data_IF_437223607920
#
_entry.id   IF_437223607920
#
_cell.length_a   1.000
_cell.length_b   1.000
_cell.length_c   1.000
_cell.angle_alpha   90.00
_cell.angle_beta   90.00
_cell.angle_gamma   90.00
#
_symmetry.space_group_name_H-M   'P 1'
#
loop_
_entity.id
_entity.type
_entity.pdbx_description
1 polymer ?
#
# COMPACT_ATOMS: atom_id res chain seq x y z
N UNK A 1 -0.18 -47.13 -52.13
CA UNK A 1 -1.81 -46.29 -51.46
C UNK A 1 -0.84 -45.47 -50.33
N UNK A 2 -0.14 -44.28 -50.57
CA UNK A 2 0.62 -43.12 -49.74
C UNK A 2 -1.26 -42.74 -48.74
N UNK A 3 -0.80 -43.13 -47.03
CA UNK A 3 -1.82 -42.62 -46.23
C UNK A 3 -1.19 -41.52 -45.57
N UNK A 4 -1.70 -40.09 -45.89
CA UNK A 4 -1.05 -38.59 -45.46
C UNK A 4 -1.58 -38.99 -44.38
N UNK A 5 -1.21 -38.88 -43.16
CA UNK A 5 -1.58 -38.36 -41.58
C UNK A 5 -1.87 -37.33 -41.65
N UNK A 6 -2.25 -35.96 -41.37
CA UNK A 6 -2.35 -34.77 -41.28
C UNK A 6 -2.52 -34.60 -39.86
N UNK A 7 -1.47 -33.97 -39.12
CA UNK A 7 -1.73 -33.82 -37.77
C UNK A 7 -2.67 -32.20 -37.25
N UNK A 8 -3.38 -32.21 -37.04
CA UNK A 8 -4.04 -31.64 -36.59
C UNK A 8 -3.32 -30.65 -35.04
N UNK A 9 -2.63 -29.56 -34.97
CA UNK A 9 -2.14 -29.03 -33.87
C UNK A 9 -3.22 -27.98 -33.23
N UNK A 10 -3.91 -28.73 -31.96
CA UNK A 10 -4.25 -27.81 -31.60
C UNK A 10 -3.66 -27.24 -30.80
N UNK A 11 -3.80 -25.63 -31.01
CA UNK A 11 -4.15 -24.58 -30.11
C UNK A 11 -4.60 -24.50 -28.86
N UNK A 12 -4.01 -24.98 -27.75
CA UNK A 12 -4.26 -24.21 -26.56
C UNK A 12 -4.23 -22.80 -26.46
N UNK A 13 -5.40 -22.57 -26.80
CA UNK A 13 -5.31 -21.29 -26.16
C UNK A 13 -4.62 -20.60 -24.64
N UNK A 14 -3.86 -20.21 -23.96
CA UNK A 14 -3.67 -19.51 -22.73
C UNK A 14 -4.87 -18.99 -22.58
N UNK A 15 -5.39 -19.26 -21.76
CA UNK A 15 -6.37 -18.86 -21.20
C UNK A 15 -5.24 -17.71 -19.96
N UNK A 16 -5.69 -16.57 -19.80
CA UNK A 16 -4.91 -15.90 -19.36
C UNK A 16 -5.51 -15.62 -17.25
N UNK A 17 -4.96 -16.70 -16.70
CA UNK A 17 -5.07 -16.89 -15.18
C UNK A 17 -5.12 -15.72 -14.82
N UNK A 18 -6.66 -15.17 -13.95
CA UNK A 18 -6.26 -13.95 -12.83
C UNK A 18 -5.59 -13.95 -11.77
N UNK A 19 -4.14 -12.97 -11.84
CA UNK A 19 -3.23 -13.14 -10.85
C UNK A 19 -3.82 -13.20 -9.58
N UNK A 20 -3.00 -13.94 -8.68
CA UNK A 20 -3.58 -14.01 -7.23
C UNK A 20 -3.38 -12.19 -6.69
N UNK A 21 -4.39 -11.83 -5.69
CA UNK A 21 -4.48 -10.91 -5.10
C UNK A 21 -3.82 -10.33 -4.80
N UNK A 22 -2.95 -11.40 -3.91
CA UNK A 22 -1.38 -10.73 -3.14
C UNK A 22 -0.28 -10.37 -4.04
N UNK A 23 -0.38 -10.36 -5.12
CA UNK A 23 0.02 -10.42 -5.91
C UNK A 23 0.91 -9.04 -6.94
N UNK A 24 -0.91 -8.60 -6.84
CA UNK A 24 -1.23 -7.63 -7.73
C UNK A 24 -0.60 -6.54 -7.26
N UNK A 25 -0.17 -6.59 -5.89
CA UNK A 25 -0.17 -4.66 -4.96
C UNK A 25 1.62 -5.32 -4.13
N UNK A 26 2.28 -4.08 -4.63
CA UNK A 26 4.08 -4.56 -4.01
C UNK A 26 4.01 -3.15 -2.99
N UNK A 27 3.68 -3.43 -1.73
CA UNK A 27 3.92 -2.38 -0.69
C UNK A 27 5.33 -2.47 -0.40
N UNK A 28 5.69 -0.94 0.33
CA UNK A 28 6.88 -0.96 0.53
C UNK A 28 6.81 0.00 1.52
N UNK A 29 8.05 0.46 2.72
CA UNK A 29 7.51 1.40 3.90
C UNK A 29 9.33 2.06 4.15
N UNK A 30 8.71 3.40 3.84
CA UNK A 30 9.48 4.23 4.58
C UNK A 30 9.89 4.73 5.65
N UNK A 31 10.95 5.76 5.99
CA UNK A 31 10.97 6.33 7.30
C UNK A 31 11.46 7.88 6.81
N UNK A 32 11.42 8.87 7.24
CA UNK A 32 11.58 9.90 7.08
C UNK A 32 12.38 10.65 7.95
N UNK A 33 13.07 10.07 9.32
CA UNK A 33 14.19 10.82 9.91
C UNK A 33 14.73 9.66 11.00
N UNK A 34 15.79 9.34 10.96
CA UNK A 34 16.82 8.30 11.39
C UNK A 34 18.43 9.18 12.12
N UNK A 35 18.50 8.62 13.19
CA UNK A 35 17.33 8.25 13.95
C UNK A 35 16.06 9.25 14.69
N UNK A 36 15.39 8.86 15.34
CA UNK A 36 13.77 9.70 15.70
C UNK A 36 14.47 9.67 17.00
N UNK A 37 14.52 11.41 17.33
CA UNK A 37 15.07 11.30 18.92
C UNK A 37 13.31 11.73 19.32
N UNK A 38 13.41 11.38 20.53
CA UNK A 38 12.51 11.44 21.73
C UNK A 38 11.91 13.03 21.55
N UNK A 39 10.57 13.26 21.75
CA UNK A 39 9.98 14.70 21.58
C UNK A 39 9.62 14.80 20.04
N UNK A 40 10.00 14.15 18.98
CA UNK A 40 9.84 14.32 17.65
C UNK A 40 8.60 13.58 16.61
N UNK A 41 8.90 14.82 16.10
CA UNK A 41 7.59 14.13 14.50
C UNK A 41 8.45 13.16 13.48
N UNK A 42 7.41 12.76 13.08
CA UNK A 42 8.24 12.01 12.50
C UNK A 42 7.32 11.23 10.95
N UNK A 43 7.70 10.52 9.85
CA UNK A 43 6.87 10.33 8.97
C UNK A 43 6.85 8.88 8.90
N UNK A 44 6.13 8.13 8.57
CA UNK A 44 5.64 6.43 7.59
C UNK A 44 4.91 6.47 6.76
N UNK A 45 5.92 6.36 5.47
CA UNK A 45 5.23 5.85 3.89
C UNK A 45 4.80 4.44 3.93
N UNK A 46 3.60 4.53 3.43
CA UNK A 46 3.35 3.38 2.47
C UNK A 46 3.41 3.31 1.28
N UNK A 47 4.04 3.03 0.13
CA UNK A 47 4.23 3.10 -1.26
C UNK A 47 3.28 1.70 -1.31
N UNK A 48 2.29 2.44 -2.42
CA UNK A 48 1.95 0.87 -3.04
C UNK A 48 2.04 0.54 -4.42
N UNK A 49 2.90 0.01 -4.98
CA UNK A 49 2.99 -0.16 -6.49
C UNK A 49 1.62 -1.03 -6.65
N UNK A 50 0.88 -0.52 -7.85
CA UNK A 50 -0.23 -1.20 -8.28
C UNK A 50 -0.02 -2.01 -9.53
N UNK A 51 -0.19 -3.08 -9.85
CA UNK A 51 0.29 -3.67 -11.32
C UNK A 51 -0.47 -3.21 -12.60
N UNK A 52 -0.39 -2.69 -13.64
CA UNK A 52 -0.84 -2.39 -14.60
C UNK A 52 -2.19 -3.54 -15.13
N UNK A 53 -3.31 -2.27 -15.76
CA UNK A 53 -4.63 -3.02 -16.01
C UNK A 53 -5.41 -3.13 -14.54
N UNK A 54 -4.51 -2.82 -13.42
CA UNK A 54 -5.31 -2.62 -11.69
C UNK A 54 -5.47 -1.92 -11.31
N UNK A 55 -6.71 -1.67 -10.23
CA UNK A 55 -6.77 -0.66 -9.79
C UNK A 55 -6.86 -1.11 -8.13
N UNK A 56 -7.14 0.05 -7.11
CA UNK A 56 -7.41 -0.54 -5.66
C UNK A 56 -8.21 0.77 -5.60
N UNK A 57 -9.19 0.48 -4.40
CA UNK A 57 -10.55 1.04 -3.75
C UNK A 57 -10.13 2.02 -3.14
N UNK A 58 -10.20 3.48 -3.75
CA UNK A 58 -9.70 4.31 -2.24
C UNK A 58 -10.01 4.26 -1.06
N UNK A 59 -9.64 4.85 -0.30
CA UNK A 59 -9.95 4.97 1.28
C UNK A 59 -11.21 5.74 2.08
N UNK A 60 -11.60 6.13 0.97
CA UNK A 60 -13.57 6.45 1.05
C UNK A 60 -14.04 6.25 -0.14
N UNK A 61 -14.58 4.97 -0.29
CA UNK A 61 -15.47 4.24 -1.25
C UNK A 61 -16.81 5.36 -1.40
N UNK A 62 -17.31 4.85 -2.48
CA UNK A 62 -18.70 5.79 -2.86
C UNK A 62 -19.83 4.66 -2.25
N UNK A 63 -19.79 3.24 -2.65
CA UNK A 63 -20.51 1.93 -2.49
C UNK A 63 -20.14 1.49 -1.28
N UNK A 64 -21.07 1.22 -0.63
CA UNK A 64 -21.51 0.28 0.96
C UNK A 64 -20.49 -1.21 0.87
N UNK A 65 -20.62 -2.02 -0.34
CA UNK A 65 -19.89 -3.12 -1.08
C UNK A 65 -18.63 -3.30 -1.08
N UNK A 66 -18.27 -1.69 -1.14
CA UNK A 66 -16.44 -2.27 -1.53
C UNK A 66 -15.88 -1.71 -0.47
N UNK A 67 -14.59 -2.57 -0.60
CA UNK A 67 -13.70 -2.57 0.58
C UNK A 67 -12.77 -1.50 0.39
N UNK A 68 -12.87 -0.75 1.27
CA UNK A 68 -12.05 0.51 1.01
C UNK A 68 -10.05 0.24 1.65
N UNK A 69 -9.17 0.47 1.09
CA UNK A 69 -7.99 0.85 1.62
C UNK A 69 -7.67 1.24 2.59
N UNK A 70 -7.06 0.45 3.60
CA UNK A 70 -6.32 1.35 4.83
C UNK A 70 -5.59 0.85 5.23
N UNK A 71 -4.70 1.89 5.75
CA UNK A 71 -3.68 1.67 6.55
C UNK A 71 -3.05 1.46 8.51
N UNK A 72 -3.20 0.81 8.77
CA UNK A 72 -3.49 0.61 10.34
C UNK A 72 -2.33 0.07 10.64
N UNK A 73 -1.42 1.77 11.54
CA UNK A 73 -0.02 1.10 12.39
C UNK A 73 -0.57 0.43 13.97
N UNK A 74 0.02 -0.43 14.16
CA UNK A 74 -0.46 -1.13 15.43
C UNK A 74 1.03 -0.22 16.75
N UNK A 75 0.46 0.70 17.17
CA UNK A 75 2.07 1.71 17.99
C UNK A 75 1.94 0.93 19.37
N UNK A 76 3.70 0.90 19.21
CA UNK A 76 4.39 0.80 20.54
C UNK A 76 4.33 1.83 21.35
N UNK A 77 4.03 1.63 22.68
CA UNK A 77 3.97 2.62 24.22
C UNK A 77 5.44 3.79 23.67
N UNK A 78 4.72 4.94 23.99
CA UNK A 78 5.79 6.37 23.49
C UNK A 78 5.30 6.74 22.35
N UNK A 79 5.15 6.02 21.22
CA UNK A 79 4.26 6.61 19.59
C UNK A 79 2.84 6.97 19.53
N UNK A 80 2.74 7.82 19.25
CA UNK A 80 1.38 8.30 18.58
C UNK A 80 1.50 8.35 16.96
N UNK A 81 -0.21 8.02 16.64
CA UNK A 81 -0.54 8.70 14.96
C UNK A 81 -1.04 10.00 15.49
N UNK A 82 -0.73 11.29 14.76
CA UNK A 82 -1.20 12.14 14.95
C UNK A 82 -2.01 12.73 13.16
N UNK A 83 -1.67 11.73 12.38
CA UNK A 83 -2.14 11.90 10.48
C UNK A 83 -2.38 10.41 10.49
N UNK A 84 -3.66 10.42 9.37
CA UNK A 84 -3.28 9.42 7.98
C UNK A 84 -3.79 10.15 7.07
N UNK A 85 -3.04 10.30 5.99
CA UNK A 85 -2.84 11.19 4.76
C UNK A 85 -2.58 9.85 3.70
N UNK A 86 -3.96 10.50 2.69
CA UNK A 86 -4.23 9.20 1.52
C UNK A 86 -3.96 10.07 0.21
N UNK A 87 -3.63 10.11 -1.05
CA UNK A 87 -3.52 10.85 -1.90
C UNK A 87 -5.07 11.26 -2.16
N UNK A 88 -5.48 11.73 -3.43
CA UNK A 88 -6.84 12.19 -4.40
C UNK A 88 -6.92 10.75 -4.81
N UNK A 89 -8.23 9.84 -4.54
CA UNK A 89 -8.37 9.35 -5.61
C UNK A 89 -8.69 9.90 -6.94
N UNK A 90 -8.63 8.61 -8.19
CA UNK A 90 -8.97 8.90 -9.17
C UNK A 90 -10.75 8.28 -9.50
N UNK A 91 -11.38 9.23 -10.11
CA UNK A 91 -12.84 8.95 -10.19
C UNK A 91 -12.75 8.01 -11.66
N UNK A 92 -13.40 6.55 -11.78
CA UNK A 92 -13.27 6.39 -12.99
C UNK A 92 -14.51 4.99 -12.56
N UNK A 93 -15.01 5.25 -14.50
CA UNK A 93 -16.36 4.14 -14.20
C UNK A 93 -15.99 3.14 -15.04
N UNK A 94 -16.59 1.75 -14.27
CA UNK A 94 -15.83 0.71 -15.15
C UNK A 94 -17.22 -0.12 -15.46
N UNK A 95 -16.86 -1.10 -16.44
CA UNK A 95 -18.13 -2.02 -16.84
C UNK A 95 -19.22 -2.51 -16.11
N UNK A 96 -18.24 -3.27 -15.03
CA UNK A 96 -19.26 -3.66 -13.80
C UNK A 96 -19.71 -2.44 -12.36
N UNK A 97 -19.87 -1.22 -13.15
CA UNK A 97 -20.49 -0.45 -12.08
C UNK A 97 -21.25 0.86 -12.62
N UNK A 98 -22.38 0.93 -12.12
CA UNK A 98 -23.25 2.12 -12.89
C UNK A 98 -22.87 3.11 -12.09
N UNK A 99 -21.87 3.51 -11.34
CA UNK A 99 -21.21 4.64 -10.82
C UNK A 99 -20.07 5.22 -10.90
N UNK A 100 -19.46 6.57 -10.92
CA UNK A 100 -18.08 6.35 -10.62
C UNK A 100 -17.46 5.69 -9.21
N UNK A 101 -16.42 4.73 -9.49
CA UNK A 101 -15.89 4.65 -8.40
C UNK A 101 -14.30 5.49 -8.15
N UNK A 102 -14.23 5.34 -6.42
CA UNK A 102 -12.76 5.99 -6.05
C UNK A 102 -12.01 5.40 -6.08
N UNK A 103 -10.90 5.45 -6.79
CA UNK A 103 -9.60 4.29 -7.04
C UNK A 103 -8.19 4.99 -6.79
N UNK A 104 -7.57 4.10 -6.95
CA UNK A 104 -6.04 4.45 -6.69
C UNK A 104 -5.15 3.60 -8.00
N UNK A 105 -4.60 3.90 -8.86
CA UNK A 105 -3.81 3.10 -9.64
C UNK A 105 -2.27 3.79 -9.94
N UNK A 106 -1.13 2.66 -10.79
CA UNK A 106 0.09 2.75 -10.28
C UNK A 106 0.93 3.28 -9.30
N UNK A 107 1.63 4.17 -8.67
CA UNK A 107 2.45 4.20 -7.43
C UNK A 107 1.44 5.01 -6.65
N UNK A 108 1.14 4.33 -5.21
CA UNK A 108 0.05 5.17 -4.73
C UNK A 108 1.11 5.19 -3.03
N UNK A 109 1.03 6.54 -2.32
CA UNK A 109 1.93 6.57 -1.20
C UNK A 109 0.77 7.25 0.26
N UNK A 110 0.64 6.53 0.75
CA UNK A 110 -0.30 6.62 2.09
C UNK A 110 0.95 7.48 3.39
N UNK A 111 0.88 8.24 4.00
CA UNK A 111 1.56 8.76 4.67
C UNK A 111 0.83 9.07 6.41
N UNK A 112 1.41 8.35 7.26
CA UNK A 112 1.66 8.15 8.85
C UNK A 112 2.31 9.08 9.48
N UNK A 113 1.90 10.53 9.90
CA UNK A 113 2.55 11.53 10.55
C UNK A 113 2.39 10.86 12.36
N UNK A 114 3.60 10.58 12.87
CA UNK A 114 3.55 9.90 14.15
C UNK A 114 4.72 10.90 14.74
N UNK A 115 4.37 10.67 16.27
CA UNK A 115 5.36 11.36 17.02
C UNK A 115 5.72 10.54 18.23
N UNK A 116 7.52 10.40 18.40
CA UNK A 116 7.80 9.79 19.56
C UNK A 116 8.08 10.73 20.86
N UNK A 117 7.18 10.23 21.79
CA UNK A 117 6.36 10.50 23.13
C UNK A 117 7.85 10.74 24.05
N UNK A 118 8.08 11.51 25.03
CA UNK A 118 9.25 11.83 26.09
C UNK A 118 9.07 10.98 26.23
N UNK A 119 8.69 9.68 26.73
CA UNK A 119 9.10 8.49 27.61
C UNK A 119 8.81 7.18 26.12
N UNK A 120 9.05 7.76 25.03
CA UNK A 120 9.06 6.60 24.41
C UNK A 120 10.30 5.43 24.31
N UNK A 121 10.11 4.10 24.51
CA UNK A 121 11.78 3.52 24.66
C UNK A 121 12.52 3.38 23.43
N UNK A 122 13.57 3.68 24.54
CA UNK A 122 15.02 3.85 23.56
C UNK A 122 15.71 2.68 22.92
N UNK A 123 16.55 2.57 21.43
CA UNK A 123 16.64 1.42 21.11
C UNK A 123 16.00 1.50 19.62
N UNK A 124 15.62 -0.05 19.19
CA UNK A 124 15.05 -0.54 17.83
C UNK A 124 13.78 -0.66 18.52
N UNK A 125 12.89 -0.24 17.67
CA UNK A 125 11.52 -0.01 17.25
C UNK A 125 10.61 -0.49 16.37
N UNK A 126 9.74 -1.36 16.36
CA UNK A 126 8.98 -1.94 15.77
C UNK A 126 7.56 -1.44 15.26
N UNK A 127 7.45 -0.76 14.61
CA UNK A 127 6.04 -0.96 14.04
C UNK A 127 5.01 -1.33 13.19
N UNK A 128 4.36 -2.70 13.31
CA UNK A 128 3.33 -3.62 12.38
C UNK A 128 2.62 -2.13 11.65
N UNK A 129 2.63 -2.74 10.54
CA UNK A 129 1.46 -1.63 9.60
C UNK A 129 0.90 -2.63 8.68
N UNK A 130 -0.27 -2.33 9.16
CA UNK A 130 -1.48 -3.52 8.07
C UNK A 130 -2.28 -2.40 6.88
N UNK A 131 -1.60 -2.94 5.71
CA UNK A 131 -1.99 -3.00 4.00
C UNK A 131 -3.50 -3.28 3.94
N UNK A 132 -4.70 -2.63 4.01
CA UNK A 132 -6.13 -3.52 3.61
C UNK A 132 -6.01 -2.85 2.19
N UNK A 133 -6.80 -3.97 1.46
CA UNK A 133 -6.76 -3.37 0.08
C UNK A 133 -7.77 -4.59 -0.48
N UNK A 134 -8.42 -4.35 -1.94
CA UNK A 134 -8.78 -5.21 -2.55
C UNK A 134 -9.27 -4.46 -4.16
N UNK A 135 -7.96 -5.10 -4.93
CA UNK A 135 -7.80 -5.06 -6.19
C UNK A 135 -8.69 -5.60 -7.35
N UNK A 136 -9.29 -4.84 -8.40
CA UNK A 136 -10.08 -4.97 -9.06
C UNK A 136 -9.13 -4.69 -10.80
N UNK A 137 -9.86 -5.18 -12.01
CA UNK A 137 -9.75 -4.69 -12.93
C UNK A 137 -10.95 -4.34 -13.79
N UNK A 138 -10.60 -3.94 -14.83
CA UNK A 138 -11.61 -3.73 -15.86
C UNK A 138 -13.45 -4.64 -15.68
N UNK A 139 -12.98 -5.44 -15.32
CA UNK A 139 -14.42 -6.91 -15.31
C UNK A 139 -14.49 -7.40 -14.14
N UNK A 140 -13.35 -7.55 -13.36
CA UNK A 140 -13.59 -8.17 -11.59
C UNK A 140 -12.66 -7.89 -10.74
N UNK A 141 -13.08 -8.07 -9.43
CA UNK A 141 -12.53 -7.84 -8.31
C UNK A 141 -12.05 -8.89 -7.69
N UNK A 142 -10.66 -9.26 -7.34
CA UNK A 142 -9.90 -10.31 -6.71
C UNK A 142 -10.51 -9.95 -5.15
N UNK A 143 -10.46 -10.82 -4.25
CA UNK A 143 -10.74 -11.17 -2.96
C UNK A 143 -9.68 -10.30 -2.26
N UNK A 144 -10.06 -9.42 -1.15
CA UNK A 144 -9.81 -8.60 -0.05
C UNK A 144 -8.29 -9.03 0.17
N UNK A 145 -7.16 -8.49 0.18
CA UNK A 145 -5.66 -8.84 1.23
C UNK A 145 -5.55 -7.89 2.01
N UNK A 146 -5.01 -8.51 3.39
CA UNK A 146 -4.24 -8.02 4.46
C UNK A 146 -3.30 -8.08 4.13
N UNK A 147 -2.19 -7.13 4.66
CA UNK A 147 -0.60 -7.25 4.39
C UNK A 147 -0.11 -6.84 5.30
N UNK A 148 0.70 -7.15 6.47
CA UNK A 148 1.38 -6.50 7.03
C UNK A 148 3.20 -6.88 6.78
N UNK A 149 3.40 -4.83 7.21
CA UNK A 149 4.53 -4.14 6.55
C UNK A 149 5.00 -4.03 7.98
N UNK A 150 6.18 -4.41 8.03
CA UNK A 150 7.14 -4.18 9.08
C UNK A 150 7.82 -2.58 8.88
N UNK A 151 7.56 -1.90 10.03
CA UNK A 151 8.61 -0.22 10.35
C UNK A 151 9.74 -0.69 11.37
N UNK A 152 10.73 -0.54 11.04
CA UNK A 152 11.95 -0.91 11.73
C UNK A 152 12.88 0.65 12.19
N UNK A 153 12.81 1.32 12.99
CA UNK A 153 13.14 2.83 13.67
C UNK A 153 14.15 2.64 14.77
N UNK A 154 14.98 3.21 15.02
CA UNK A 154 15.67 3.87 15.86
C UNK A 154 15.07 5.34 16.77
N UNK A 155 15.03 4.93 18.15
CA UNK A 155 14.49 6.00 19.07
C UNK A 155 15.58 6.51 19.14
N UNK A 156 16.01 7.36 19.69
CA UNK A 156 16.92 8.38 20.27
C UNK A 156 16.61 9.26 21.90
N UNK A 157 17.70 9.20 22.45
CA UNK A 157 17.51 10.43 23.49
C UNK A 157 16.94 11.71 22.68
N UNK A 158 16.17 12.63 23.57
CA UNK A 158 16.03 13.81 23.06
C UNK A 158 17.14 14.63 22.98
N UNK A 159 16.82 15.78 21.81
CA UNK A 159 18.40 16.33 21.08
C UNK A 159 19.47 15.60 20.58
N UNK A 160 18.70 14.62 20.34
CA UNK A 160 19.94 13.59 19.53
C UNK A 160 19.58 14.48 17.62
N UNK A 161 21.18 14.29 17.13
CA UNK A 161 21.38 14.99 15.42
C UNK A 161 20.10 13.84 14.79
N UNK A 162 19.20 14.05 14.33
CA UNK A 162 19.02 13.19 13.15
C UNK A 162 19.00 13.48 11.96
N UNK A 163 18.73 12.81 11.10
CA UNK A 163 18.90 12.88 9.13
C UNK A 163 17.56 12.83 8.46
N UNK A 164 17.22 13.60 8.09
CA UNK A 164 16.38 13.27 7.35
C UNK A 164 16.71 11.84 6.29
N UNK A 165 16.27 11.02 6.22
CA UNK A 165 16.28 10.10 5.36
C UNK A 165 15.10 9.81 3.68
N UNK A 166 14.77 9.17 2.96
CA UNK A 166 14.16 9.14 2.14
C UNK A 166 13.62 10.22 0.94
N UNK A 167 14.38 11.78 1.30
CA UNK A 167 13.87 12.63 0.82
C UNK A 167 12.54 13.03 -0.35
N UNK A 168 13.08 11.58 -1.71
CA UNK A 168 11.95 11.43 -2.42
C UNK A 168 10.25 11.17 -2.35
N UNK A 169 10.18 10.22 -0.92
CA UNK A 169 9.27 9.73 -0.73
C UNK A 169 8.34 10.86 0.29
N UNK A 170 9.18 11.79 0.66
CA UNK A 170 8.58 12.71 2.04
C UNK A 170 8.12 14.39 1.29
N UNK A 171 8.87 14.42 0.29
CA UNK A 171 8.80 16.01 -0.42
C UNK A 171 7.65 16.01 -0.66
N UNK A 172 6.56 17.12 -0.34
CA UNK A 172 5.17 17.28 -0.89
C UNK A 172 5.55 17.93 -2.45
N UNK A 173 4.62 17.38 -3.20
CA UNK A 173 4.53 17.39 -4.68
C UNK A 173 3.57 19.10 -4.57
#
# INVERSE_FOLDING_TARGET
MLITIVAAAAMAGAMGQMPRAETVVRPLTYVSLEPVPRGRNFEVAVVAEIQPGFHINANKVLEDYLIPTTVEPDLPNGIRLTEASYPKPLLKKFEFSEQKMAVYEGSVTIRLKLSAQPDAPLGETKIPVTLRYQACNDTACLPPVRKNLPVILQIAPAGTTAQAVNPEIFKKK
#
